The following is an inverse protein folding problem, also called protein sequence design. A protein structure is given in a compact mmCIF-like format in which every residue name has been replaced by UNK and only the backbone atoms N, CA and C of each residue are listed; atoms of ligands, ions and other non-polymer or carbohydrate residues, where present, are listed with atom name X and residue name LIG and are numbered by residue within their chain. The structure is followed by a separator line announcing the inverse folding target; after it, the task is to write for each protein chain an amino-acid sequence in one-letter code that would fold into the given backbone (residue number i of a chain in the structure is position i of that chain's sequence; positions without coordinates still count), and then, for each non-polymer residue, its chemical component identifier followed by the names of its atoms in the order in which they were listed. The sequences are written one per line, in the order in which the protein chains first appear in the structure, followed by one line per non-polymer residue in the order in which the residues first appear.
data_IF_623631758454
#
_entry.id   IF_623631758454
#
_cell.length_a   1.000
_cell.length_b   1.000
_cell.length_c   1.000
_cell.angle_alpha   90.00
_cell.angle_beta   90.00
_cell.angle_gamma   90.00
#
_symmetry.space_group_name_H-M   'P 1'
#
loop_
_entity.id
_entity.type
_entity.pdbx_description
1 polymer ?
#
# COMPACT_ATOMS: atom_id res chain seq x y z
N UNK A 1 18.11 -1.48 11.45
CA UNK A 1 16.97 -0.32 10.74
C UNK A 1 16.43 0.50 11.82
N UNK A 2 16.07 1.84 11.63
CA UNK A 2 15.60 2.70 12.84
C UNK A 2 14.11 2.38 13.09
N UNK A 3 13.54 2.97 14.20
CA UNK A 3 12.33 3.31 14.69
C UNK A 3 11.54 3.66 13.68
N UNK A 4 11.44 4.94 12.96
CA UNK A 4 11.14 5.01 11.88
C UNK A 4 10.86 4.03 10.80
N UNK A 5 11.60 3.61 10.37
CA UNK A 5 12.09 2.50 9.39
C UNK A 5 10.78 1.29 9.52
N UNK A 6 11.14 1.02 10.86
CA UNK A 6 10.32 -0.41 12.07
C UNK A 6 8.90 -0.19 11.86
N UNK A 7 8.58 1.20 12.10
CA UNK A 7 6.93 2.12 11.72
C UNK A 7 6.40 2.10 10.42
N UNK A 8 7.75 2.32 9.26
CA UNK A 8 6.98 2.79 7.88
C UNK A 8 6.60 1.16 7.56
N UNK A 9 7.28 0.44 7.77
CA UNK A 9 6.80 -1.11 7.65
C UNK A 9 5.62 -1.62 7.75
N UNK A 10 5.41 -1.59 9.13
CA UNK A 10 4.52 -2.16 10.43
C UNK A 10 2.73 -1.46 9.71
N UNK A 11 3.06 0.08 9.46
CA UNK A 11 2.15 0.65 8.89
C UNK A 11 1.52 0.22 7.29
N UNK A 12 2.76 0.02 6.53
CA UNK A 12 2.34 -0.99 5.10
C UNK A 12 2.11 -2.32 5.37
N UNK A 13 2.20 -3.08 6.27
CA UNK A 13 1.98 -4.01 6.71
C UNK A 13 0.82 -4.31 7.28
N UNK A 14 -0.13 -3.70 7.86
CA UNK A 14 -1.46 -3.35 8.28
C UNK A 14 -2.30 -2.77 7.48
N UNK A 15 -1.98 -1.77 6.34
CA UNK A 15 -2.66 -1.83 5.01
C UNK A 15 -2.61 -2.89 4.08
N UNK A 16 -1.73 -3.59 3.97
CA UNK A 16 -1.70 -4.86 3.23
C UNK A 16 -3.23 -5.75 3.73
N UNK A 17 -2.83 -6.22 5.19
CA UNK A 17 -3.67 -6.74 5.78
C UNK A 17 -5.37 -6.57 5.35
N UNK A 18 -5.02 -5.27 5.80
CA UNK A 18 -6.81 -4.70 5.62
C UNK A 18 -7.48 -4.50 4.21
N UNK A 19 -6.48 -4.35 3.64
CA UNK A 19 -6.94 -4.84 2.08
C UNK A 19 -6.94 -6.37 1.66
N UNK A 20 -6.15 -7.11 2.37
CA UNK A 20 -6.49 -8.80 1.92
C UNK A 20 -7.80 -9.05 2.36
N UNK A 21 -8.18 -8.94 3.86
CA UNK A 21 -9.01 -8.77 4.54
C UNK A 21 -10.43 -8.38 3.66
N UNK A 22 -10.45 -6.96 3.57
CA UNK A 22 -11.49 -6.45 2.47
C UNK A 22 -11.60 -7.08 1.41
N UNK A 23 -10.70 -7.76 0.87
CA UNK A 23 -11.08 -8.39 -0.66
C UNK A 23 -11.59 -10.03 -0.28
N UNK A 24 -11.25 -10.73 1.15
CA UNK A 24 -11.28 -12.09 1.12
C UNK A 24 -12.59 -12.07 0.71
N UNK A 25 -12.32 -14.11 -0.02
CA UNK A 25 -13.59 -14.13 -0.65
C UNK A 25 -14.22 -13.88 -2.23
N UNK A 26 -13.53 -12.40 -2.41
CA UNK A 26 -13.43 -11.89 -3.70
C UNK A 26 -13.07 -13.02 -5.03
N UNK A 27 -14.27 -13.15 -5.74
CA UNK A 27 -12.85 -13.33 -7.38
C UNK A 27 -12.94 -12.03 -8.16
N UNK A 28 -11.89 -12.33 -9.07
CA UNK A 28 -11.95 -11.83 -10.18
C UNK A 28 -10.36 -10.48 -10.74
N UNK A 29 -10.28 -10.17 -11.77
CA UNK A 29 -9.11 -10.19 -11.98
C UNK A 29 -8.55 -8.48 -11.16
N UNK A 30 -9.67 -7.10 -11.16
CA UNK A 30 -9.29 -6.57 -10.04
C UNK A 30 -9.07 -6.47 -8.97
N UNK A 31 -9.42 -7.79 -8.38
CA UNK A 31 -9.32 -8.07 -6.73
C UNK A 31 -7.65 -8.42 -6.74
N UNK A 32 -7.75 -9.36 -7.76
CA UNK A 32 -6.24 -9.98 -7.76
C UNK A 32 -5.43 -8.93 -7.95
N UNK A 33 -5.83 -7.94 -8.69
CA UNK A 33 -4.83 -6.68 -9.09
C UNK A 33 -4.46 -5.92 -7.59
N UNK A 34 -6.05 -5.59 -7.20
CA UNK A 34 -5.16 -4.56 -5.93
C UNK A 34 -4.49 -5.67 -4.93
N UNK A 35 -4.97 -7.09 -4.81
CA UNK A 35 -4.27 -7.68 -3.95
C UNK A 35 -2.72 -7.57 -4.23
N UNK A 36 -2.41 -7.80 -5.62
CA UNK A 36 -1.02 -7.89 -5.93
C UNK A 36 -0.15 -6.50 -5.43
N UNK A 37 -1.29 -5.51 -5.97
CA UNK A 37 -0.35 -4.33 -5.41
C UNK A 37 -0.37 -4.22 -4.32
N UNK A 38 -1.16 -4.85 -3.31
CA UNK A 38 -0.82 -4.38 -1.58
C UNK A 38 0.63 -5.06 -1.52
N UNK A 39 0.61 -5.91 -1.73
CA UNK A 39 1.70 -7.01 -1.50
C UNK A 39 2.72 -6.25 -1.94
N UNK A 40 2.89 -5.78 -3.23
CA UNK A 40 4.00 -4.93 -3.73
C UNK A 40 4.09 -3.75 -2.94
N UNK A 41 3.53 -3.13 -2.32
CA UNK A 41 3.95 -1.97 -1.80
C UNK A 41 4.41 -2.77 0.18
N UNK A 42 3.79 -3.59 0.74
CA UNK A 42 4.67 -4.17 1.65
C UNK A 42 6.08 -4.86 1.18
N UNK A 43 5.91 -5.30 0.12
CA UNK A 43 7.59 -5.82 -0.18
C UNK A 43 8.53 -5.26 -0.44
N UNK A 44 7.59 -4.01 -1.37
CA UNK A 44 9.10 -2.69 -1.72
C UNK A 44 9.54 -1.93 -0.68
N UNK A 45 8.54 -1.96 -0.02
CA UNK A 45 8.58 -0.74 2.03
C UNK A 45 9.84 -1.53 2.43
N UNK A 46 9.60 -2.70 2.34
CA UNK A 46 10.50 -3.98 3.80
C UNK A 46 11.76 -3.47 2.80
N UNK A 47 11.79 -3.61 1.32
CA UNK A 47 13.21 -3.80 0.55
C UNK A 47 13.54 -2.51 0.75
N UNK A 48 13.18 -1.20 0.79
CA UNK A 48 14.00 0.19 1.04
C UNK A 48 14.55 0.38 2.51
N UNK A 49 13.51 0.18 3.38
CA UNK A 49 13.95 0.33 4.51
C UNK A 49 14.89 -0.57 5.23
N UNK A 50 15.32 -1.75 4.45
CA UNK A 50 16.61 -2.71 4.62
C UNK A 50 17.54 -1.73 3.99
N UNK A 51 17.94 -1.17 3.31
CA UNK A 51 18.84 -0.32 3.08
C UNK A 51 19.51 0.30 3.78
N UNK A 52 20.62 0.07 3.87
CA UNK A 52 22.09 0.83 4.46
C UNK A 52 22.10 2.16 4.23
N UNK A 53 22.43 2.32 2.36
CA UNK A 53 22.31 3.64 1.95
C UNK A 53 21.07 3.98 2.55
N UNK A 54 21.15 5.26 2.74
CA UNK A 54 19.59 6.28 2.85
C UNK A 54 19.64 6.78 1.51
N UNK A 55 20.40 7.01 0.58
CA UNK A 55 20.05 7.86 -0.81
C UNK A 55 19.12 6.48 -1.21
N UNK A 56 19.40 5.78 -1.62
CA UNK A 56 19.16 4.29 -2.00
C UNK A 56 17.72 3.92 -1.66
N UNK A 57 17.73 4.01 -0.09
CA UNK A 57 16.62 3.72 0.54
C UNK A 57 15.24 4.96 0.06
N UNK A 58 15.93 6.00 0.18
CA UNK A 58 15.00 7.37 -0.49
C UNK A 58 14.50 7.06 -1.93
N UNK A 59 15.47 6.68 -2.33
CA UNK A 59 15.07 6.19 -4.48
C UNK A 59 13.82 5.35 -4.56
N UNK A 60 14.17 3.99 -3.45
CA UNK A 60 13.20 3.60 -3.84
C UNK A 60 12.07 3.34 -3.03
N UNK A 61 12.06 4.49 -1.31
CA UNK A 61 10.93 4.25 -1.08
C UNK A 61 9.73 5.79 -2.35
N UNK A 62 10.22 6.65 -2.93
CA UNK A 62 9.89 7.26 -3.82
C UNK A 62 9.11 6.45 -5.17
N UNK A 63 9.53 5.51 -5.32
CA UNK A 63 9.20 4.63 -6.37
C UNK A 63 8.05 3.55 -5.68
N UNK A 64 8.63 3.18 -4.53
CA UNK A 64 6.56 2.76 -3.45
C UNK A 64 5.82 3.51 -3.98
N UNK A 65 6.08 4.76 -3.93
CA UNK A 65 4.48 6.43 -4.13
C UNK A 65 4.32 5.77 -5.24
N UNK A 66 4.76 5.66 -6.57
CA UNK A 66 3.99 5.12 -7.96
C UNK A 66 3.27 3.64 -7.83
N UNK A 67 3.69 2.55 -6.63
CA UNK A 67 3.13 1.65 -6.94
C UNK A 67 1.39 1.67 -6.32
N UNK A 68 1.67 2.82 -5.05
CA UNK A 68 0.50 3.16 -3.99
C UNK A 68 -0.54 4.29 -4.86
N UNK A 69 -0.01 5.32 -5.68
CA UNK A 69 -0.80 5.75 -6.86
C UNK A 69 -1.57 4.46 -7.55
N UNK A 70 -1.03 3.74 -8.07
CA UNK A 70 -1.60 2.92 -8.94
C UNK A 70 -2.72 1.75 -8.28
N UNK A 71 -2.45 1.33 -6.91
CA UNK A 71 -3.36 1.07 -6.11
C UNK A 71 -4.82 1.74 -5.60
N UNK A 72 -4.61 2.99 -4.85
CA UNK A 72 -5.64 4.08 -4.79
C UNK A 72 -6.59 3.90 -6.01
N UNK A 73 -5.82 4.10 -6.95
CA UNK A 73 -6.50 4.04 -8.49
C UNK A 73 -7.60 2.92 -8.59
N UNK A 74 -6.94 1.30 -8.13
CA UNK A 74 -7.70 0.47 -8.29
C UNK A 74 -8.65 -0.04 -6.91
N UNK A 75 -8.15 0.49 -5.93
CA UNK A 75 -9.29 1.22 -4.87
C UNK A 75 -10.49 1.52 -5.51
N UNK A 76 -10.54 2.92 -5.59
CA UNK A 76 -11.36 3.98 -6.35
C UNK A 76 -12.13 2.97 -7.74
N UNK A 77 -12.12 1.98 -8.41
CA UNK A 77 -12.31 1.22 -9.54
C UNK A 77 -13.55 -0.11 -8.68
N UNK A 78 -13.09 -0.38 -7.42
CA UNK A 78 -13.59 -1.02 -6.82
C UNK A 78 -14.76 -1.04 -6.47
N UNK A 79 -14.39 0.34 -5.52
CA UNK A 79 -15.70 0.80 -5.09
C UNK A 79 -16.64 1.93 -5.82
N UNK A 80 -16.62 1.88 -7.09
CA UNK A 80 -16.81 2.36 -7.85
C UNK A 80 -17.85 1.43 -8.66
N UNK A 81 -17.80 -0.25 -8.66
CA UNK A 81 -18.21 -1.06 -9.07
C UNK A 81 -19.09 -2.01 -7.58
N UNK A 82 -19.16 -1.24 -6.84
CA UNK A 82 -20.03 -1.75 -5.67
C UNK A 82 -19.50 -2.98 -5.26
N UNK A 83 -18.41 -2.78 -5.14
CA UNK A 83 -16.96 -4.41 -4.49
C UNK A 83 -16.73 -4.12 -3.31
N UNK A 84 -16.79 -2.25 -3.11
CA UNK A 84 -16.37 -1.75 -1.31
C UNK A 84 -17.62 -1.25 -1.40
N UNK A 85 -17.82 -1.21 0.13
CA UNK A 85 -18.78 0.00 0.86
C UNK A 85 -17.68 1.20 0.76
N UNK A 86 -18.07 2.68 1.00
CA UNK A 86 -17.74 3.81 1.43
C UNK A 86 -16.69 3.69 2.40
N UNK A 87 -17.45 2.92 3.56
CA UNK A 87 -16.76 2.89 4.79
C UNK A 87 -14.80 2.30 4.42
N UNK A 88 -15.21 1.04 3.76
CA UNK A 88 -14.10 -0.08 3.36
C UNK A 88 -12.83 0.60 2.43
N UNK A 89 -13.41 1.71 1.30
CA UNK A 89 -12.62 2.44 0.95
C UNK A 89 -12.05 3.54 1.05
N UNK A 90 -13.16 4.26 2.09
CA UNK A 90 -12.61 5.24 2.95
C UNK A 90 -11.36 4.87 3.67
N UNK A 91 -11.46 4.08 4.34
CA UNK A 91 -10.35 3.50 5.30
C UNK A 91 -9.00 3.04 4.70
N UNK A 92 -9.19 2.17 3.30
CA UNK A 92 -7.81 1.72 2.68
C UNK A 92 -7.05 2.66 2.28
N UNK A 93 -7.87 3.87 1.18
CA UNK A 93 -7.65 4.83 0.51
C UNK A 93 -7.01 6.10 1.71
N UNK A 94 -7.52 6.55 3.20
CA UNK A 94 -6.55 7.39 4.34
C UNK A 94 -5.41 6.41 4.63
N UNK A 95 -5.03 5.46 4.77
CA UNK A 95 -4.11 4.05 4.69
C UNK A 95 -3.12 4.18 3.87
N UNK A 96 -3.42 4.22 2.84
CA UNK A 96 -2.50 4.22 1.73
C UNK A 96 -1.56 6.02 1.27
N UNK A 97 -2.86 6.68 1.53
CA UNK A 97 -2.56 7.93 1.42
C UNK A 97 -1.61 8.39 2.58
N UNK A 98 -1.82 8.25 4.03
CA UNK A 98 -1.09 8.26 5.08
C UNK A 98 0.61 7.88 4.75
N UNK A 99 0.42 5.96 4.33
CA UNK A 99 1.64 5.79 3.91
C UNK A 99 2.27 6.61 3.21
N UNK A 100 1.98 7.17 2.35
CA UNK A 100 2.57 7.61 1.25
C UNK A 100 3.02 8.94 1.24
N UNK A 101 2.16 9.65 1.86
CA UNK A 101 2.66 11.15 2.78
C UNK A 101 3.99 11.20 3.47
N UNK A 102 4.37 9.76 4.20
CA UNK A 102 5.58 9.81 4.85
C UNK A 102 6.74 9.69 4.28
N UNK A 103 6.72 8.96 2.73
CA UNK A 103 8.04 8.99 1.52
C UNK A 103 8.62 10.45 1.80
N UNK A 104 10.34 10.03 1.05
CA UNK A 104 10.78 11.49 0.84
C UNK A 104 10.32 11.85 0.06
N UNK A 105 10.32 13.35 -0.54
CA UNK A 105 9.93 14.20 -1.38
C UNK A 105 11.16 13.95 -2.65
#
# INVERSE_FOLDING_TARGET
MSFHDDKLWQEAYVAAIDTLEATDGQPGDLIDQVRKHAMMVLTEVAQAVGNRDRKLRDIKLHGVGNIIIALRSLLSLLWAREGFTDETFGKLDAAYEALAGKFPR
#
